data_IF_298131885572
#
_entry.id   IF_298131885572
#
_cell.length_a   1.000
_cell.length_b   1.000
_cell.length_c   1.000
_cell.angle_alpha   90.00
_cell.angle_beta   90.00
_cell.angle_gamma   90.00
#
_symmetry.space_group_name_H-M   'P 1'
#
loop_
_entity.id
_entity.type
_entity.pdbx_description
1 polymer ?
#
# COMPACT_ATOMS: atom_id res chain seq x y z
N UNK A 1 -8.55 13.67 17.89
CA UNK A 1 -9.79 12.34 17.97
C UNK A 1 -10.33 12.08 16.35
N UNK A 2 -9.23 11.45 15.73
CA UNK A 2 -9.51 10.78 14.71
C UNK A 2 -9.71 9.60 14.09
N UNK A 3 -9.02 8.86 15.00
CA UNK A 3 -9.52 6.94 14.85
C UNK A 3 -10.10 6.35 15.45
N UNK A 4 -11.15 7.43 16.07
CA UNK A 4 -12.29 6.67 16.87
C UNK A 4 -13.59 5.54 15.64
N UNK A 5 -13.66 6.72 14.28
CA UNK A 5 -14.21 6.65 13.50
C UNK A 5 -13.74 6.04 12.51
N UNK A 6 -12.85 5.80 12.36
CA UNK A 6 -12.32 4.66 11.04
C UNK A 6 -12.77 3.27 11.63
N UNK A 7 -12.21 2.69 12.93
CA UNK A 7 -12.67 1.40 13.15
C UNK A 7 -14.15 0.95 13.54
N UNK A 8 -14.49 1.85 13.74
CA UNK A 8 -16.58 1.85 14.09
C UNK A 8 -17.02 1.16 12.65
N UNK A 9 -16.72 1.90 11.87
CA UNK A 9 -16.73 1.59 10.35
C UNK A 9 -16.76 0.03 9.95
N UNK A 10 -15.56 -0.33 10.45
CA UNK A 10 -15.29 -2.15 9.93
C UNK A 10 -16.07 -2.88 11.37
N UNK A 11 -16.25 -2.15 12.64
CA UNK A 11 -17.00 -3.60 13.56
C UNK A 11 -18.99 -3.37 13.18
N UNK A 12 -19.50 -2.24 12.70
CA UNK A 12 -20.40 -2.32 12.34
C UNK A 12 -20.58 -2.83 10.77
N UNK A 13 -19.81 -2.72 9.87
CA UNK A 13 -19.67 -3.39 8.71
C UNK A 13 -20.51 -5.00 8.76
N UNK A 14 -21.53 -5.13 8.10
CA UNK A 14 -22.16 -6.60 7.82
C UNK A 14 -22.47 -6.78 6.41
N UNK A 15 -21.33 -8.29 5.93
CA UNK A 15 -21.61 -8.18 4.78
C UNK A 15 -22.83 -8.89 4.38
N UNK A 16 -23.56 -8.71 3.12
CA UNK A 16 -24.85 -8.92 3.46
C UNK A 16 -24.41 -9.86 1.37
N UNK A 17 -25.05 -10.63 1.42
CA UNK A 17 -25.36 -11.30 -0.21
C UNK A 17 -25.65 -9.94 -1.19
N UNK A 18 -24.66 -9.68 -2.14
CA UNK A 18 -25.20 -8.48 -3.03
C UNK A 18 -26.87 -9.00 -3.99
N UNK A 19 -27.33 -8.13 -3.34
CA UNK A 19 -28.77 -8.22 -4.26
C UNK A 19 -28.58 -8.49 -5.87
N UNK A 20 -28.01 -7.90 -6.04
CA UNK A 20 -27.47 -8.63 -7.62
C UNK A 20 -25.78 -8.87 -7.56
N UNK A 21 -25.38 -10.28 -8.17
CA UNK A 21 -23.90 -10.26 -7.92
C UNK A 21 -23.18 -8.97 -8.84
N UNK A 22 -22.15 -8.54 -8.33
CA UNK A 22 -21.28 -7.44 -8.97
C UNK A 22 -19.93 -8.10 -9.63
N UNK A 23 -19.87 -7.91 -10.98
CA UNK A 23 -19.24 -8.87 -11.42
C UNK A 23 -18.67 -7.81 -12.65
N UNK A 24 -17.27 -8.07 -12.45
CA UNK A 24 -16.16 -6.92 -13.12
C UNK A 24 -15.49 -7.77 -14.10
N UNK A 25 -14.44 -8.55 -13.28
CA UNK A 25 -13.44 -9.40 -14.24
C UNK A 25 -14.13 -10.10 -14.78
N UNK A 26 -14.80 -10.94 -13.77
CA UNK A 26 -15.55 -12.49 -14.56
C UNK A 26 -16.47 -13.20 -13.70
N UNK A 27 -17.37 -13.42 -13.90
CA UNK A 27 -18.31 -13.87 -13.25
C UNK A 27 -18.06 -15.45 -12.14
N UNK A 28 -16.93 -16.14 -12.95
CA UNK A 28 -16.66 -17.35 -12.54
C UNK A 28 -15.90 -17.45 -10.69
N UNK A 29 -15.60 -15.37 -10.45
CA UNK A 29 -14.78 -14.93 -9.64
C UNK A 29 -16.13 -14.60 -8.23
N UNK A 30 -17.13 -14.49 -9.05
CA UNK A 30 -18.56 -14.21 -8.05
C UNK A 30 -19.27 -15.36 -6.71
N UNK A 31 -18.17 -15.78 -5.92
CA UNK A 31 -19.06 -16.94 -5.09
C UNK A 31 -20.41 -16.58 -4.93
N UNK A 32 -21.06 -17.41 -4.66
CA UNK A 32 -22.36 -18.49 -3.89
C UNK A 32 -22.50 -17.41 -1.93
N UNK A 33 -21.29 -17.75 -1.60
CA UNK A 33 -21.12 -17.81 -0.51
C UNK A 33 -19.78 -16.48 0.46
N UNK A 34 -19.86 -16.51 1.13
CA UNK A 34 -18.45 -15.53 1.68
C UNK A 34 -17.36 -15.97 1.38
N UNK A 35 -16.38 -15.76 0.86
CA UNK A 35 -14.80 -16.37 0.85
C UNK A 35 -13.96 -15.42 1.94
N UNK A 36 -13.22 -16.04 2.93
CA UNK A 36 -12.30 -15.08 3.72
C UNK A 36 -10.92 -15.74 2.97
N UNK A 37 -10.06 -14.54 1.84
CA UNK A 37 -9.07 -14.84 1.49
C UNK A 37 -7.76 -14.27 2.36
N UNK A 38 -6.40 -15.50 2.13
CA UNK A 38 -5.37 -15.24 2.88
C UNK A 38 -4.50 -14.37 2.34
N UNK A 39 -4.32 -13.09 2.47
CA UNK A 39 -3.36 -12.40 1.77
C UNK A 39 -2.07 -12.22 2.69
N UNK A 40 -0.66 -11.56 1.82
CA UNK A 40 -0.10 -11.10 2.16
C UNK A 40 0.06 -9.62 2.47
N UNK A 41 0.94 -8.69 3.00
CA UNK A 41 1.64 -7.45 3.32
C UNK A 41 2.87 -7.84 2.27
N UNK A 42 3.13 -6.47 1.34
CA UNK A 42 4.13 -6.60 0.62
C UNK A 42 4.41 -8.01 -0.21
N UNK A 43 3.49 -8.04 -0.95
CA UNK A 43 3.15 -8.89 -1.67
C UNK A 43 3.70 -9.08 -3.06
N UNK A 44 5.26 -8.31 -3.57
CA UNK A 44 5.83 -7.99 -4.01
C UNK A 44 7.87 -8.07 -3.33
N UNK A 45 7.62 -8.23 -2.11
CA UNK A 45 9.31 -8.25 -1.40
C UNK A 45 9.08 -9.97 -1.46
N UNK A 46 8.59 -10.78 -2.31
CA UNK A 46 8.96 -11.87 -1.82
C UNK A 46 9.65 -12.94 -3.40
N UNK A 47 11.58 -12.40 -3.42
CA UNK A 47 12.16 -12.38 -3.70
C UNK A 47 12.65 -14.26 -3.91
N UNK A 48 11.48 -14.61 -4.36
CA UNK A 48 11.53 -16.06 -5.13
C UNK A 48 10.52 -16.52 -4.48
N UNK A 49 9.44 -17.00 -4.22
CA UNK A 49 8.26 -17.08 -3.89
C UNK A 49 6.61 -16.52 -4.22
N UNK A 50 6.07 -17.40 -5.65
CA UNK A 50 4.91 -16.81 -5.75
C UNK A 50 3.87 -17.35 -4.37
N UNK A 51 3.37 -16.09 -3.81
CA UNK A 51 2.11 -15.97 -3.02
C UNK A 51 1.29 -16.13 -3.62
N UNK A 52 0.12 -17.95 -2.99
CA UNK A 52 -0.66 -18.34 -4.01
C UNK A 52 -1.87 -17.85 -2.80
N UNK A 53 -2.55 -16.86 -3.23
CA UNK A 53 -3.94 -16.51 -2.50
C UNK A 53 -4.88 -17.52 -2.32
N UNK A 54 -5.56 -18.25 -1.49
CA UNK A 54 -6.30 -18.96 -0.66
C UNK A 54 -7.86 -18.68 0.32
N UNK A 55 -8.83 -19.41 -0.29
CA UNK A 55 -9.69 -19.28 1.18
C UNK A 55 -9.07 -19.91 2.64
N UNK A 56 -9.44 -19.51 3.56
CA UNK A 56 -8.72 -19.38 4.52
C UNK A 56 -9.94 -20.72 5.56
N UNK A 57 -11.04 -20.68 4.90
CA UNK A 57 -11.94 -21.92 5.57
C UNK A 57 -11.52 -23.86 4.73
N UNK A 58 -11.71 -22.79 3.42
CA UNK A 58 -11.46 -24.74 2.62
C UNK A 58 -9.73 -24.65 1.81
N UNK A 59 -9.33 -23.91 2.17
CA UNK A 59 -7.81 -24.06 1.88
C UNK A 59 -7.98 -23.81 0.35
N UNK A 60 -8.76 -23.68 -0.50
CA UNK A 60 -8.66 -23.74 -2.05
C UNK A 60 -8.35 -22.63 -2.21
N UNK A 61 -7.32 -22.81 -3.11
CA UNK A 61 -6.34 -21.80 -3.87
C UNK A 61 -7.22 -20.80 -4.75
N UNK A 62 -7.19 -19.74 -5.48
CA UNK A 62 -7.77 -18.84 -6.28
C UNK A 62 -6.96 -18.52 -6.98
N UNK A 63 -5.92 -17.55 -6.32
CA UNK A 63 -5.18 -16.65 -7.66
C UNK A 63 -3.52 -16.82 -6.85
N UNK A 64 -2.49 -16.36 -7.71
CA UNK A 64 -1.36 -16.28 -7.60
C UNK A 64 -0.69 -14.65 -8.57
N UNK A 65 0.15 -13.97 -7.54
CA UNK A 65 0.53 -13.02 -8.24
C UNK A 65 1.82 -13.18 -8.93
N UNK A 66 2.04 -12.67 -10.41
CA UNK A 66 3.36 -12.82 -11.14
C UNK A 66 3.89 -11.22 -11.28
N UNK A 67 5.26 -11.23 -11.12
CA UNK A 67 5.48 -9.57 -11.20
C UNK A 67 6.88 -10.22 -12.21
N UNK A 68 6.79 -9.04 -12.96
CA UNK A 68 8.04 -9.57 -13.86
C UNK A 68 8.86 -8.39 -13.57
N UNK A 69 10.07 -9.50 -13.05
CA UNK A 69 11.39 -8.38 -11.66
C UNK A 69 12.46 -7.50 -13.29
N UNK A 70 11.94 -7.96 -14.54
CA UNK A 70 12.85 -7.59 -15.16
C UNK A 70 12.16 -6.08 -15.74
N UNK A 71 10.98 -5.84 -15.77
CA UNK A 71 10.32 -4.79 -16.90
C UNK A 71 10.05 -3.74 -16.22
N UNK A 72 10.89 -2.83 -17.15
CA UNK A 72 10.99 -1.74 -16.98
C UNK A 72 9.65 -0.87 -16.59
N UNK A 73 8.29 -1.49 -17.04
CA UNK A 73 7.21 -0.99 -16.85
C UNK A 73 6.37 -1.05 -15.27
N UNK A 74 7.11 -1.49 -14.06
CA UNK A 74 6.53 -2.27 -13.21
C UNK A 74 4.85 -3.05 -13.08
N UNK A 75 4.77 -3.63 -14.71
CA UNK A 75 3.91 -4.41 -14.69
C UNK A 75 3.32 -5.66 -14.17
N UNK A 76 2.26 -6.13 -13.70
CA UNK A 76 2.11 -7.11 -12.89
C UNK A 76 0.84 -8.01 -13.49
N UNK A 77 1.08 -9.39 -13.12
CA UNK A 77 -0.21 -9.75 -13.51
C UNK A 77 -1.22 -10.79 -12.29
N UNK A 78 -1.98 -10.74 -12.24
CA UNK A 78 -3.20 -11.69 -11.51
C UNK A 78 -3.44 -12.81 -11.93
N UNK A 79 -2.91 -14.05 -11.83
CA UNK A 79 -2.99 -15.42 -12.56
C UNK A 79 -3.91 -16.08 -11.45
N UNK A 80 -4.73 -17.17 -11.90
CA UNK A 80 -5.67 -17.93 -11.56
C UNK A 80 -4.88 -19.00 -10.90
N UNK A 81 -5.44 -20.17 -10.49
CA UNK A 81 -5.02 -21.29 -9.58
C UNK A 81 -3.97 -22.47 -11.22
N UNK A 82 -4.90 -22.27 -12.15
CA UNK A 82 -4.33 -22.64 -13.45
C UNK A 82 -3.18 -22.20 -13.84
N UNK A 83 -2.74 -20.66 -13.47
CA UNK A 83 -1.83 -19.94 -13.86
C UNK A 83 -1.77 -19.38 -15.24
N UNK A 84 -3.55 -19.39 -15.61
CA UNK A 84 -4.04 -18.48 -16.67
C UNK A 84 -4.26 -16.67 -16.11
N UNK A 85 -4.02 -15.96 -17.21
CA UNK A 85 -3.76 -14.71 -16.71
C UNK A 85 -5.05 -14.24 -16.28
N UNK A 86 -5.50 -13.71 -15.44
CA UNK A 86 -6.85 -13.02 -14.86
C UNK A 86 -6.96 -11.48 -15.43
N UNK A 87 -5.98 -10.58 -14.77
CA UNK A 87 -5.85 -9.54 -15.29
C UNK A 87 -4.67 -9.22 -14.98
N UNK A 88 -3.96 -7.61 -15.53
CA UNK A 88 -2.90 -7.02 -15.65
C UNK A 88 -3.34 -5.64 -15.09
N UNK A 89 -2.18 -5.27 -14.06
CA UNK A 89 -1.85 -4.42 -13.36
C UNK A 89 -0.82 -3.82 -13.81
N UNK A 90 -0.80 -2.14 -13.93
CA UNK A 90 0.57 -1.52 -14.24
C UNK A 90 0.08 -0.31 -13.78
N UNK A 91 1.39 0.16 -12.67
CA UNK A 91 1.37 1.41 -12.18
C UNK A 91 1.73 2.77 -13.05
N UNK A 92 1.11 3.49 -13.13
CA UNK A 92 1.24 5.23 -13.94
C UNK A 92 1.69 6.14 -12.75
N UNK A 93 2.72 6.65 -12.82
CA UNK A 93 2.82 8.88 -11.59
C UNK A 93 1.84 9.30 -12.47
N UNK A 94 0.74 9.38 -11.52
CA UNK A 94 0.11 10.99 -12.38
C UNK A 94 1.11 12.44 -11.74
N UNK A 95 0.73 13.42 -12.52
CA UNK A 95 1.20 14.93 -11.89
C UNK A 95 1.07 14.72 -10.82
N UNK A 96 1.61 15.42 -10.10
CA UNK A 96 1.74 15.71 -8.41
C UNK A 96 2.33 14.44 -7.51
N UNK A 97 3.03 13.31 -8.38
CA UNK A 97 2.85 12.12 -7.61
C UNK A 97 2.30 11.29 -7.02
N UNK A 98 1.12 11.31 -7.64
CA UNK A 98 0.13 10.35 -7.12
C UNK A 98 -0.20 9.28 -7.61
N UNK A 99 0.17 7.84 -7.26
CA UNK A 99 0.18 6.68 -7.90
C UNK A 99 -0.98 6.16 -8.43
N UNK A 100 -1.28 5.53 -9.88
CA UNK A 100 -2.39 4.66 -10.15
C UNK A 100 -1.98 3.60 -10.94
N UNK A 101 -2.85 2.92 -10.26
CA UNK A 101 -2.85 1.62 -11.27
C UNK A 101 -3.67 1.24 -12.21
N UNK A 102 -2.99 1.16 -13.44
CA UNK A 102 -4.31 0.97 -14.78
C UNK A 102 -4.48 -0.32 -14.93
N UNK A 103 -5.87 -1.10 -14.78
CA UNK A 103 -6.14 -2.67 -15.03
C UNK A 103 -6.60 -2.85 -16.20
N UNK A 104 -6.00 -4.02 -16.96
CA UNK A 104 -6.38 -4.48 -18.09
C UNK A 104 -6.60 -5.36 -17.88
N UNK A 105 -7.50 -5.85 -19.52
CA UNK A 105 -8.04 -7.42 -20.07
C UNK A 105 -6.51 -8.23 -20.41
N UNK A 106 -6.45 -9.68 -20.16
CA UNK A 106 -5.31 -9.90 -20.90
C UNK A 106 -5.37 -10.64 -22.02
N UNK A 107 -5.80 -9.23 -23.39
CA UNK A 107 -5.92 -9.47 -24.30
C UNK A 107 -4.49 -9.14 -24.88
N UNK A 108 -4.57 -9.28 -26.15
CA UNK A 108 -2.93 -8.48 -27.11
C UNK A 108 -3.98 -8.37 -28.34
N UNK A 109 -4.10 -6.87 -28.30
CA UNK A 109 -3.31 -5.93 -27.27
C UNK A 109 -3.81 -5.74 -26.16
N UNK A 110 -3.47 -5.94 -24.89
CA UNK A 110 -3.97 -5.17 -23.67
C UNK A 110 -5.32 -4.24 -23.55
N UNK A 111 -5.99 -4.42 -23.05
CA UNK A 111 -7.59 -3.57 -23.45
C UNK A 111 -7.68 -3.00 -21.65
N UNK A 112 -8.23 -1.54 -21.87
CA UNK A 112 -8.11 -1.20 -20.65
C UNK A 112 -9.69 -1.45 -19.96
N UNK A 113 -9.15 -1.92 -18.48
CA UNK A 113 -10.62 -2.00 -17.74
C UNK A 113 -11.41 -0.81 -16.81
N UNK A 114 -10.45 -0.21 -16.28
CA UNK A 114 -10.26 0.55 -15.04
C UNK A 114 -9.32 1.17 -14.59
N UNK A 115 -9.08 2.27 -13.67
CA UNK A 115 -7.87 2.60 -12.88
C UNK A 115 -8.68 2.44 -11.38
N UNK A 116 -7.57 2.28 -10.41
CA UNK A 116 -7.17 2.32 -9.34
C UNK A 116 -6.08 3.25 -8.34
N UNK A 117 -6.99 4.62 -8.14
CA UNK A 117 -6.03 5.69 -7.53
C UNK A 117 -6.20 5.56 -6.26
N UNK A 118 -5.56 4.98 -5.20
CA UNK A 118 -5.48 4.78 -3.36
C UNK A 118 -5.16 6.31 -3.52
N UNK A 119 -5.71 7.33 -2.19
CA UNK A 119 -5.34 8.22 -1.59
C UNK A 119 -5.19 7.96 0.08
N UNK A 120 -3.90 7.56 0.28
CA UNK A 120 -3.54 6.86 1.76
C UNK A 120 -2.64 8.21 2.43
N UNK A 121 -3.15 8.71 3.07
CA UNK A 121 -2.36 9.67 4.06
C UNK A 121 -2.59 9.27 5.61
N UNK A 122 -1.76 9.49 6.55
CA UNK A 122 -1.62 9.50 7.99
C UNK A 122 -2.97 9.11 8.43
N UNK A 123 -3.74 9.94 7.98
CA UNK A 123 -5.25 9.96 8.78
C UNK A 123 -6.10 9.98 7.81
N UNK A 124 -6.27 9.52 6.79
CA UNK A 124 -7.34 9.43 6.22
C UNK A 124 -6.73 8.21 4.58
N UNK A 125 -8.05 7.56 4.49
CA UNK A 125 -7.80 6.88 3.31
C UNK A 125 -9.46 7.38 2.59
N UNK A 126 -8.60 7.32 1.05
CA UNK A 126 -9.53 7.31 0.30
C UNK A 126 -9.50 6.80 -1.15
N UNK A 127 -10.44 6.11 -1.86
CA UNK A 127 -10.04 5.58 -3.10
C UNK A 127 -10.97 6.14 -4.45
N UNK A 128 -10.12 6.24 -5.57
CA UNK A 128 -10.86 6.60 -6.29
C UNK A 128 -11.00 5.74 -7.55
N UNK A 129 -11.97 4.73 -7.74
CA UNK A 129 -12.37 3.77 -8.81
C UNK A 129 -13.67 3.62 -9.38
N UNK A 130 -13.76 3.55 -10.43
CA UNK A 130 -14.97 3.37 -11.27
C UNK A 130 -15.05 2.23 -11.99
N UNK A 131 -15.36 1.09 -11.84
CA UNK A 131 -15.74 -0.18 -12.38
C UNK A 131 -17.30 -0.19 -13.16
N UNK A 132 -17.18 -1.15 -14.42
CA UNK A 132 -18.15 -1.44 -15.24
C UNK A 132 -18.66 -2.84 -15.44
N UNK A 133 -19.73 -3.12 -14.32
CA UNK A 133 -19.90 -4.70 -14.55
C UNK A 133 -20.53 -5.28 -15.30
N UNK A 134 -19.57 -6.34 -16.03
CA UNK A 134 -19.49 -7.03 -17.36
C UNK A 134 -21.18 -7.32 -17.56
N UNK A 135 -21.60 -8.00 -16.95
CA UNK A 135 -22.92 -8.62 -17.08
C UNK A 135 -23.86 -7.54 -17.28
N UNK A 136 -24.49 -5.99 -16.31
CA UNK A 136 -25.16 -5.71 -16.31
C UNK A 136 -24.76 -4.47 -17.11
N UNK A 137 -23.04 -4.13 -17.22
CA UNK A 137 -23.19 -2.70 -18.06
C UNK A 137 -23.20 -1.93 -17.02
N UNK A 138 -23.21 -1.51 -16.17
CA UNK A 138 -24.13 -0.27 -15.15
C UNK A 138 -22.42 0.01 -14.28
N UNK A 139 -22.24 1.42 -14.81
CA UNK A 139 -21.24 1.76 -13.47
C UNK A 139 -21.21 1.63 -11.94
N UNK A 140 -20.23 1.34 -11.02
CA UNK A 140 -20.21 1.35 -9.90
C UNK A 140 -19.06 2.07 -8.80
N UNK A 141 -19.02 2.55 -8.20
CA UNK A 141 -18.42 3.46 -7.56
C UNK A 141 -17.42 2.78 -6.34
N UNK A 142 -16.47 2.30 -6.08
CA UNK A 142 -15.80 1.63 -5.09
C UNK A 142 -15.55 2.68 -4.18
N UNK A 143 -16.03 2.33 -2.91
CA UNK A 143 -15.09 2.96 -1.46
C UNK A 143 -14.70 2.77 -0.69
N UNK A 144 -13.21 2.84 -0.18
CA UNK A 144 -12.51 2.46 1.46
C UNK A 144 -13.54 3.31 2.18
N UNK A 145 -13.49 2.37 3.91
CA UNK A 145 -13.33 2.98 5.06
C UNK A 145 -12.80 2.52 6.01
N UNK A 146 -12.54 3.49 6.86
CA UNK A 146 -11.54 2.75 8.06
C UNK A 146 -10.24 2.78 8.08
N UNK A 147 -8.95 2.30 8.43
CA UNK A 147 -7.62 2.61 8.36
C UNK A 147 -7.06 1.32 7.62
N UNK A 148 -5.92 1.91 6.76
CA UNK A 148 -5.64 0.53 5.49
C UNK A 148 -4.21 0.06 6.33
N UNK A 149 -3.76 0.95 6.63
CA UNK A 149 -2.22 1.17 7.55
C UNK A 149 -2.14 -0.22 8.46
N UNK A 150 -3.47 -0.05 9.25
CA UNK A 150 -3.42 -1.19 10.27
C UNK A 150 -4.61 -2.54 10.34
N UNK A 151 -4.56 -2.13 8.78
CA UNK A 151 -5.16 -3.39 7.79
C UNK A 151 -7.00 -3.57 8.68
N UNK A 152 -7.56 -2.72 8.96
CA UNK A 152 -8.76 -2.48 9.47
C UNK A 152 -9.78 -1.83 8.59
N UNK A 153 -10.12 -2.61 7.66
CA UNK A 153 -10.76 -1.65 6.28
C UNK A 153 -12.03 -2.21 5.92
N UNK A 154 -13.17 -1.39 5.30
CA UNK A 154 -14.18 -1.86 4.95
C UNK A 154 -14.41 -1.40 2.96
N UNK A 155 -14.40 -2.35 2.44
CA UNK A 155 -14.42 -1.79 0.68
C UNK A 155 -15.82 -1.88 0.48
N UNK A 156 -16.34 -1.08 -0.47
CA UNK A 156 -17.63 -0.65 -0.56
C UNK A 156 -17.91 -0.46 -1.95
N UNK A 157 -19.30 -1.09 -2.67
CA UNK A 157 -19.45 -0.58 -3.63
C UNK A 157 -20.76 0.26 -3.84
N UNK A 158 -20.87 1.81 -4.37
CA UNK A 158 -22.35 2.55 -4.40
C UNK A 158 -22.80 2.42 -2.81
N UNK A 159 -21.62 2.58 -2.02
CA UNK A 159 -21.76 2.72 -0.25
C UNK A 159 -21.88 1.57 0.14
N UNK A 160 -22.27 0.38 0.01
CA UNK A 160 -22.79 -0.79 0.18
C UNK A 160 -21.16 -1.82 0.64
N UNK A 161 -21.32 -2.44 1.93
CA UNK A 161 -20.16 -3.39 2.21
C UNK A 161 -19.70 -4.74 1.33
N UNK A 162 -18.82 -4.45 0.77
CA UNK A 162 -18.54 -6.16 -0.39
C UNK A 162 -17.32 -6.69 0.13
N UNK A 163 -16.36 -6.00 0.89
CA UNK A 163 -15.26 -7.13 1.88
C UNK A 163 -14.65 -5.97 2.70
N UNK A 164 -14.62 -6.50 3.83
CA UNK A 164 -13.74 -6.67 4.89
C UNK A 164 -12.45 -6.84 4.73
N UNK A 165 -11.37 -6.39 5.16
CA UNK A 165 -10.21 -6.58 5.43
C UNK A 165 -9.62 -6.36 7.14
N UNK A 166 -8.69 -7.58 7.81
CA UNK A 166 -8.30 -7.38 9.40
C UNK A 166 -7.16 -8.14 8.96
N UNK A 167 -5.98 -7.05 9.83
CA UNK A 167 -4.69 -7.80 10.15
C UNK A 167 -5.08 -8.97 10.42
N UNK A 168 -3.94 -10.04 10.18
CA UNK A 168 -3.59 -11.69 10.80
C UNK A 168 -2.59 -11.13 12.48
N UNK A 169 -3.73 -11.89 13.32
CA UNK A 169 -2.83 -12.06 14.60
C UNK A 169 -1.54 -12.94 15.04
N UNK A 170 -0.83 -12.89 13.42
CA UNK A 170 0.69 -13.64 13.96
C UNK A 170 2.00 -12.65 13.84
N UNK A 171 2.03 -13.05 14.69
CA UNK A 171 4.20 -12.34 15.03
C UNK A 171 4.65 -12.24 14.03
N UNK A 172 4.40 -13.08 12.93
CA UNK A 172 4.85 -12.70 11.49
C UNK A 172 3.99 -11.22 10.73
N UNK A 173 4.74 -10.17 10.74
CA UNK A 173 3.55 -8.90 10.84
C UNK A 173 3.32 -8.57 9.04
N UNK A 174 2.91 -9.37 8.41
CA UNK A 174 3.51 -9.46 7.15
C UNK A 174 1.65 -10.00 6.20
N UNK A 175 0.72 -10.57 7.35
CA UNK A 175 -0.46 -11.57 7.13
C UNK A 175 -1.41 -10.46 7.11
N UNK A 176 -3.12 -10.97 6.30
CA UNK A 176 -3.96 -9.93 6.25
C UNK A 176 -5.28 -11.25 5.61
N UNK A 177 -6.24 -10.50 5.71
CA UNK A 177 -7.82 -11.37 5.68
C UNK A 177 -8.40 -10.77 4.92
N UNK A 178 -8.87 -10.80 4.04
CA UNK A 178 -10.11 -9.99 3.10
C UNK A 178 -11.32 -11.02 2.70
N UNK A 179 -12.52 -10.83 3.99
CA UNK A 179 -13.88 -11.30 3.86
C UNK A 179 -14.31 -10.65 2.80
N UNK A 180 -15.10 -11.67 1.16
CA UNK A 180 -15.65 -11.13 0.54
C UNK A 180 -17.13 -11.39 1.00
N UNK A 181 -17.91 -10.52 0.39
CA UNK A 181 -19.34 -10.49 0.33
C UNK A 181 -19.82 -11.88 -0.98
N UNK A 182 -20.65 -12.37 -0.57
CA UNK A 182 -21.35 -13.25 -1.67
C UNK A 182 -22.03 -12.68 -2.78
N UNK A 183 -21.62 -13.02 -4.20
CA UNK A 183 -22.00 -12.71 -4.96
C UNK A 183 -21.34 -11.19 -5.87
N UNK A 184 -20.07 -11.27 -5.20
CA UNK A 184 -18.77 -10.22 -5.53
C UNK A 184 -17.86 -10.47 -6.28
N UNK A 185 -17.25 -9.97 -7.12
CA UNK A 185 -16.38 -10.54 -7.59
C UNK A 185 -14.53 -10.62 -6.78
N UNK A 186 -14.07 -11.65 -6.59
CA UNK A 186 -12.81 -11.55 -5.94
C UNK A 186 -12.13 -11.18 -6.21
N UNK A 187 -11.90 -11.30 -7.78
CA UNK A 187 -10.76 -10.92 -8.56
C UNK A 187 -10.45 -9.20 -8.53
N UNK A 188 -11.61 -8.70 -8.80
CA UNK A 188 -11.92 -7.14 -8.31
C UNK A 188 -11.41 -7.03 -6.55
N UNK A 189 -11.95 -7.37 -6.23
CA UNK A 189 -11.29 -7.02 -4.63
C UNK A 189 -9.49 -6.90 -4.36
N UNK A 190 -8.97 -8.74 -5.04
CA UNK A 190 -7.97 -8.97 -4.98
C UNK A 190 -6.89 -7.43 -5.63
N UNK A 191 -7.61 -6.76 -6.75
CA UNK A 191 -7.18 -6.18 -7.77
C UNK A 191 -6.94 -4.46 -6.71
N UNK A 192 -7.78 -4.45 -6.07
CA UNK A 192 -8.12 -3.28 -5.07
C UNK A 192 -7.21 -3.57 -4.21
N UNK A 193 -6.73 -4.65 -2.98
CA UNK A 193 -6.00 -4.62 -2.44
C UNK A 193 -4.67 -4.71 -2.75
N UNK A 194 -4.06 -5.49 -3.88
CA UNK A 194 -2.94 -4.99 -4.25
C UNK A 194 -2.51 -3.46 -5.00
N UNK A 195 -3.42 -2.48 -5.16
CA UNK A 195 -3.35 -1.48 -5.41
C UNK A 195 -2.96 -0.70 -4.14
N UNK A 196 -4.20 -0.98 -2.93
CA UNK A 196 -3.60 -0.68 -1.84
C UNK A 196 -2.20 -1.10 -1.39
N UNK A 197 -1.77 -1.81 -1.26
CA UNK A 197 -0.52 -2.11 -0.77
C UNK A 197 0.27 -1.52 -1.88
N UNK A 198 0.43 -0.94 -2.93
CA UNK A 198 1.31 -0.59 -3.77
C UNK A 198 1.20 0.85 -3.28
N UNK A 199 0.68 1.56 -2.84
CA UNK A 199 0.35 2.81 -2.10
C UNK A 199 1.22 3.20 -1.15
N UNK A 200 0.98 1.91 -0.03
CA UNK A 200 1.56 1.79 0.98
C UNK A 200 3.50 1.40 1.33
N UNK A 201 3.61 0.68 0.32
CA UNK A 201 4.96 0.36 0.11
C UNK A 201 5.96 1.56 -0.85
N UNK A 202 4.77 2.39 -1.02
CA UNK A 202 5.73 2.98 -2.29
C UNK A 202 6.08 4.63 -0.79
N UNK A 203 5.06 4.93 0.05
CA UNK A 203 5.17 5.39 1.21
C UNK A 203 6.18 5.05 1.48
N UNK A 204 6.43 4.18 2.44
CA UNK A 204 7.65 3.46 3.45
C UNK A 204 8.65 3.61 2.68
N UNK A 205 9.39 3.64 1.54
CA UNK A 205 10.15 3.62 1.05
C UNK A 205 10.29 5.70 0.42
N UNK A 206 9.66 6.44 0.75
CA UNK A 206 9.80 7.77 0.84
C UNK A 206 10.18 8.40 2.11
N UNK A 207 9.09 7.74 3.21
CA UNK A 207 9.25 8.05 4.46
C UNK A 207 11.06 7.71 4.76
N UNK A 208 11.56 7.02 4.71
CA UNK A 208 12.87 5.67 4.79
C UNK A 208 13.99 6.94 4.17
N UNK A 209 13.73 7.22 3.02
CA UNK A 209 14.55 8.67 2.40
C UNK A 209 14.78 9.98 3.08
N UNK A 210 13.37 10.38 3.05
CA UNK A 210 13.10 11.51 3.64
C UNK A 210 14.04 11.58 4.84
N UNK A 211 13.52 10.42 6.20
CA UNK A 211 14.91 10.24 7.59
C UNK A 211 16.22 10.01 7.43
N UNK A 212 16.30 9.16 6.35
CA UNK A 212 18.43 9.28 5.80
C UNK A 212 18.30 10.99 5.53
N UNK A 213 18.18 11.36 4.60
CA UNK A 213 18.05 12.65 4.30
C UNK A 213 18.54 13.42 5.13
N UNK A 214 17.38 13.55 5.94
CA UNK A 214 17.00 14.32 6.94
C UNK A 214 17.99 14.43 7.89
N UNK A 215 19.12 12.91 8.40
CA UNK A 215 19.52 12.40 9.18
C UNK A 215 21.02 12.83 8.52
N UNK A 216 20.99 13.07 7.47
CA UNK A 216 22.36 13.53 6.52
C UNK A 216 22.78 14.75 6.73
N UNK A 217 21.63 15.73 6.33
CA UNK A 217 21.59 17.12 6.25
C UNK A 217 21.78 17.45 8.18
N UNK A 218 21.22 16.90 8.64
CA UNK A 218 22.01 17.23 10.46
C UNK A 218 23.28 16.93 10.77
N UNK A 219 23.82 16.10 10.19
CA UNK A 219 25.17 15.28 10.18
C UNK A 219 25.70 16.29 9.83
N UNK A 220 25.82 16.89 8.68
CA UNK A 220 26.41 18.18 7.60
C UNK A 220 26.57 19.54 8.65
N UNK A 221 25.38 19.88 9.24
CA UNK A 221 25.22 21.01 10.15
C UNK A 221 25.90 21.10 11.54
N UNK A 222 25.68 19.51 11.69
CA UNK A 222 26.29 19.34 12.81
C UNK A 222 28.01 19.69 12.95
N UNK A 223 28.56 19.41 11.39
CA UNK A 223 30.38 19.62 10.96
C UNK A 223 30.56 20.65 10.86
N UNK A 224 29.91 21.54 10.45
CA UNK A 224 29.71 22.98 10.22
C UNK A 224 29.76 23.21 11.74
N UNK A 225 28.77 23.77 12.46
CA UNK A 225 29.28 24.14 13.89
C UNK A 225 30.61 22.97 14.69
N UNK A 226 30.77 22.29 14.75
CA UNK A 226 31.60 21.64 15.49
C UNK A 226 33.50 22.39 14.62
N UNK A 227 33.24 22.67 13.50
CA UNK A 227 34.45 23.29 12.71
C UNK A 227 34.63 24.90 13.04
N UNK A 228 32.95 25.26 13.25
CA UNK A 228 33.01 26.97 13.71
C UNK A 228 33.47 27.06 15.32
N UNK A 229 33.18 25.82 16.03
CA UNK A 229 33.61 25.80 17.71
C UNK A 229 35.40 25.19 17.71
N UNK A 230 36.07 24.69 16.74
CA UNK A 230 36.97 24.84 16.86
C UNK A 230 37.74 26.12 16.31
N UNK A 231 37.42 26.45 15.33
CA UNK A 231 37.98 27.89 15.57
C UNK A 231 37.83 28.92 16.41
N UNK A 232 36.83 28.59 17.07
CA UNK A 232 36.53 29.59 17.98
C UNK A 232 37.61 29.65 19.54
N UNK A 233 38.13 28.34 19.52
CA UNK A 233 39.17 27.88 20.65
C UNK A 233 40.56 28.16 20.65
N UNK A 234 40.83 27.97 18.95
CA UNK A 234 41.92 28.42 18.79
C UNK A 234 42.48 30.02 18.88
N UNK A 235 41.25 31.06 18.96
CA UNK A 235 41.24 32.37 19.06
C UNK A 235 41.40 32.99 20.43
N UNK A 236 40.67 31.91 21.53
CA UNK A 236 40.57 32.28 23.42
C UNK A 236 42.31 31.68 23.84
N UNK A 237 43.07 30.91 22.85
CA UNK A 237 44.46 30.28 23.84
C UNK A 237 45.08 31.20 23.25
N UNK A 238 44.92 32.48 22.18
CA UNK A 238 46.36 33.48 21.90
C UNK A 238 46.33 34.77 22.56
N UNK A 239 45.20 34.61 23.37
CA UNK A 239 45.54 36.28 24.39
C UNK A 239 45.49 36.14 25.82
N UNK A 240 45.86 34.55 26.03
CA UNK A 240 46.65 34.38 27.84
C UNK A 240 48.26 34.65 27.95
N UNK A 241 48.78 34.76 26.85
CA UNK A 241 50.20 34.95 27.37
C UNK A 241 50.79 36.41 27.02
N UNK A 242 50.63 37.13 27.98
CA UNK A 242 50.80 38.51 27.98
C UNK A 242 50.68 39.21 29.17
N UNK A 243 51.20 38.91 30.25
CA UNK A 243 51.67 40.06 31.33
C UNK A 243 52.37 38.76 32.92
N UNK A 244 53.39 39.40 33.18
CA UNK A 244 54.32 39.54 34.29
C UNK A 244 56.02 39.03 34.30
N UNK A 245 56.70 39.76 34.23
CA UNK A 245 57.45 40.69 35.72
C UNK A 245 58.32 39.09 36.39
N UNK A 246 59.67 39.04 36.76
CA UNK A 246 60.08 39.89 36.95
C UNK A 246 62.28 39.45 37.09
N UNK A 247 62.83 40.36 37.63
CA UNK A 247 64.17 40.17 38.07
C UNK A 247 65.03 39.64 37.73
N UNK A 248 65.87 39.97 37.38
CA UNK A 248 67.43 40.16 38.37
C UNK A 248 68.36 40.89 37.12
N UNK A 249 69.27 41.77 37.58
CA UNK A 249 70.55 41.79 37.96
C UNK A 249 71.10 43.44 38.46
N UNK A 250 72.11 43.07 39.78
CA UNK A 250 72.60 44.07 40.24
C UNK A 250 72.31 44.59 41.89
#
# INVERSE_FOLDING_TARGET
MGCCESTEAYDNAVLVPAQQPIVVINPKFAPTVSVTLHMKQNLWSCTGDDFTIKDVKSGTEYFKIKGDLLSATRAKTLVDFQGLPVALMQEVVLPGGLRQQKVFAPTIPPTPWFDITPKITLFDCALDCVVVDCTTKLPHKLGIFGDWLSRKTVLTCDGAPIAKVLAGDSLLQDEYFVEVAPGVDMALVVLVCMALEEATEDREGEEVVGKAVGEAVVGFLVADAVEDAIEEAEEEDAESDGDDVNDDDD
#
